data_IF_889129021674
#
_entry.id   IF_889129021674
#
_cell.length_a   1.000
_cell.length_b   1.000
_cell.length_c   1.000
_cell.angle_alpha   90.00
_cell.angle_beta   90.00
_cell.angle_gamma   90.00
#
_symmetry.space_group_name_H-M   'P 1'
#
loop_
_entity.id
_entity.type
_entity.pdbx_description
1 polymer ?
#
# COMPACT_ATOMS: atom_id res chain seq x y z
N UNK A 1 32.97 -80.88 -16.96
CA UNK A 1 32.72 -81.16 -18.34
C UNK A 1 32.55 -79.44 -19.15
N UNK A 2 33.08 -79.26 -20.13
CA UNK A 2 33.19 -77.98 -20.83
C UNK A 2 31.71 -77.35 -21.46
N UNK A 3 31.87 -76.02 -21.18
CA UNK A 3 30.75 -75.06 -22.37
C UNK A 3 31.74 -73.74 -22.35
N UNK A 4 32.47 -73.64 -23.41
CA UNK A 4 32.61 -71.98 -23.81
C UNK A 4 31.71 -71.72 -23.84
N UNK A 5 31.49 -69.99 -23.65
CA UNK A 5 31.18 -69.75 -24.63
C UNK A 5 32.21 -67.84 -24.17
N UNK A 6 32.44 -67.66 -25.25
CA UNK A 6 33.43 -65.99 -25.68
C UNK A 6 32.38 -65.26 -26.38
N UNK A 7 32.27 -64.09 -25.78
CA UNK A 7 31.68 -62.81 -25.90
C UNK A 7 32.21 -61.47 -26.26
N UNK A 8 32.49 -61.22 -27.61
CA UNK A 8 33.37 -60.03 -27.75
C UNK A 8 33.37 -58.80 -27.62
N UNK A 9 33.75 -57.69 -27.21
CA UNK A 9 33.62 -56.60 -27.92
C UNK A 9 32.29 -55.52 -27.55
N UNK A 10 32.81 -54.65 -26.46
CA UNK A 10 31.66 -53.58 -26.59
C UNK A 10 32.33 -52.91 -25.34
N UNK A 11 33.25 -52.02 -25.48
CA UNK A 11 33.78 -50.55 -24.92
C UNK A 11 32.32 -49.56 -25.20
N UNK A 12 31.61 -49.42 -24.60
CA UNK A 12 31.09 -48.22 -24.09
C UNK A 12 31.11 -46.99 -23.57
N UNK A 13 32.30 -46.70 -23.96
CA UNK A 13 32.74 -45.14 -22.85
C UNK A 13 31.40 -44.24 -23.21
N UNK A 14 30.60 -44.26 -22.19
CA UNK A 14 29.68 -43.11 -21.84
C UNK A 14 30.27 -41.61 -21.66
N UNK A 15 30.28 -41.10 -22.47
CA UNK A 15 30.66 -39.55 -22.64
C UNK A 15 29.96 -38.74 -21.61
N UNK A 16 30.59 -38.32 -20.72
CA UNK A 16 30.83 -37.90 -19.71
C UNK A 16 30.32 -36.29 -20.55
N UNK A 17 29.10 -35.40 -21.03
CA UNK A 17 29.04 -34.06 -21.11
C UNK A 17 29.29 -33.43 -20.57
N UNK A 18 30.02 -33.02 -20.20
CA UNK A 18 30.55 -31.60 -19.25
C UNK A 18 29.77 -30.28 -19.85
N UNK A 19 28.75 -30.26 -20.36
CA UNK A 19 28.41 -28.97 -20.47
C UNK A 19 28.81 -27.79 -19.64
N UNK A 20 29.82 -27.53 -19.99
CA UNK A 20 30.91 -26.21 -19.43
C UNK A 20 29.84 -24.76 -20.04
N UNK A 21 28.62 -24.42 -19.79
CA UNK A 21 27.74 -23.23 -20.06
C UNK A 21 29.02 -22.17 -19.30
N UNK A 22 30.24 -21.08 -20.36
CA UNK A 22 30.98 -19.95 -19.84
C UNK A 22 29.59 -19.85 -20.20
N UNK A 23 28.57 -18.55 -19.55
CA UNK A 23 28.62 -17.22 -19.06
C UNK A 23 29.04 -16.36 -18.16
N UNK A 24 30.24 -16.04 -18.34
CA UNK A 24 31.02 -14.52 -17.80
C UNK A 24 29.69 -13.90 -18.34
N UNK A 25 28.94 -13.94 -16.65
CA UNK A 25 28.25 -12.83 -16.15
C UNK A 25 28.09 -12.78 -14.62
N UNK A 26 28.78 -11.91 -14.02
CA UNK A 26 29.44 -11.55 -12.73
C UNK A 26 27.77 -11.58 -12.13
N UNK A 27 27.74 -13.18 -11.89
CA UNK A 27 26.48 -13.25 -10.64
C UNK A 27 27.50 -13.52 -9.35
N UNK A 28 27.22 -12.17 -8.72
CA UNK A 28 27.63 -11.87 -7.73
C UNK A 28 26.88 -12.37 -6.71
N UNK A 29 26.82 -13.03 -6.10
CA UNK A 29 25.44 -13.78 -5.06
C UNK A 29 25.20 -12.60 -4.40
N UNK A 30 23.58 -11.93 -4.68
CA UNK A 30 22.94 -11.04 -3.73
C UNK A 30 22.30 -11.79 -2.48
N UNK A 31 23.55 -11.26 -1.83
CA UNK A 31 23.37 -11.21 0.13
C UNK A 31 21.90 -10.88 -0.04
N UNK A 32 21.14 -11.16 -0.18
CA UNK A 32 19.60 -10.83 0.56
C UNK A 32 18.74 -11.21 -0.83
N UNK A 33 18.02 -12.15 -0.87
CA UNK A 33 16.87 -12.77 -1.89
C UNK A 33 15.66 -12.40 -1.64
N UNK A 34 15.26 -11.98 -0.30
CA UNK A 34 13.84 -12.19 0.09
C UNK A 34 13.27 -10.20 -0.43
N UNK A 35 11.98 -10.59 -0.71
CA UNK A 35 11.32 -9.21 -1.02
C UNK A 35 11.13 -8.94 0.22
N UNK A 36 10.92 -7.35 -0.10
CA UNK A 36 10.74 -6.67 1.40
C UNK A 36 8.64 -6.59 1.42
N UNK A 37 8.60 -7.20 2.80
CA UNK A 37 7.04 -7.20 3.07
C UNK A 37 6.65 -5.95 4.12
N UNK A 38 5.47 -5.59 4.07
CA UNK A 38 5.04 -4.43 5.00
C UNK A 38 3.96 -4.67 5.91
N UNK A 39 4.49 -5.14 7.28
CA UNK A 39 3.32 -5.13 8.21
C UNK A 39 2.67 -4.18 8.41
N UNK A 40 1.11 -3.55 8.21
CA UNK A 40 0.66 -2.34 8.15
C UNK A 40 -0.40 -2.22 9.72
N UNK A 41 -0.38 -0.94 10.15
CA UNK A 41 -1.86 -0.93 11.11
C UNK A 41 -1.94 0.54 11.03
N UNK A 42 -3.41 0.64 11.38
CA UNK A 42 -4.36 1.70 11.00
C UNK A 42 -4.13 2.64 12.22
N UNK A 43 -3.67 3.78 12.30
CA UNK A 43 -4.14 4.14 13.32
C UNK A 43 -4.80 4.66 14.20
N UNK A 44 -5.63 4.35 15.41
CA UNK A 44 -6.92 4.13 16.11
C UNK A 44 -7.62 5.82 15.56
N UNK A 45 -8.76 5.82 14.90
CA UNK A 45 -9.12 7.00 14.44
C UNK A 45 -10.78 6.46 14.88
N UNK A 46 -11.39 6.79 16.02
CA UNK A 46 -13.24 6.29 16.15
C UNK A 46 -13.78 6.86 15.58
N UNK A 47 -14.38 6.44 14.82
CA UNK A 47 -15.08 6.89 13.70
C UNK A 47 -16.94 6.65 13.89
N UNK A 48 -16.70 5.31 14.81
CA UNK A 48 -18.44 5.11 15.39
C UNK A 48 -18.77 5.76 16.20
N UNK A 49 -20.05 6.62 15.08
CA UNK A 49 -20.98 7.48 16.53
C UNK A 49 -21.44 6.14 17.44
N UNK A 50 -21.87 6.52 18.68
CA UNK A 50 -22.34 5.69 19.36
C UNK A 50 -23.92 6.28 19.25
N UNK A 51 -24.57 7.27 18.41
CA UNK A 51 -25.85 7.06 18.17
C UNK A 51 -26.51 6.46 17.05
N UNK A 52 -25.43 6.08 16.16
CA UNK A 52 -25.81 5.11 14.68
C UNK A 52 -25.90 3.85 14.93
N UNK A 53 -27.25 3.35 14.78
CA UNK A 53 -27.41 1.72 14.80
C UNK A 53 -26.70 1.10 13.21
N UNK A 54 -26.03 2.16 12.33
CA UNK A 54 -25.63 1.74 11.52
C UNK A 54 -24.35 1.76 11.30
N UNK A 55 -24.00 0.34 11.44
CA UNK A 55 -22.37 -0.53 11.59
C UNK A 55 -21.47 -0.26 10.17
N UNK A 56 -21.94 0.68 9.39
CA UNK A 56 -21.02 0.74 8.45
C UNK A 56 -19.81 1.60 8.50
N UNK A 57 -18.55 1.00 8.53
CA UNK A 57 -17.41 2.09 8.79
C UNK A 57 -17.55 2.88 7.39
N UNK A 58 -17.57 4.68 7.94
CA UNK A 58 -17.77 5.84 7.42
C UNK A 58 -16.07 6.23 6.99
N UNK A 59 -15.21 5.24 7.42
CA UNK A 59 -13.68 5.67 7.01
C UNK A 59 -12.77 4.70 7.32
N UNK A 60 -11.60 4.25 6.71
CA UNK A 60 -10.84 2.87 6.67
C UNK A 60 -10.37 2.47 8.31
N UNK A 61 -11.21 1.91 9.04
CA UNK A 61 -11.02 1.08 10.58
C UNK A 61 -10.35 -0.02 10.57
N UNK A 62 -10.43 -0.77 8.96
CA UNK A 62 -9.83 -2.37 8.79
C UNK A 62 -9.56 -1.92 7.34
N UNK A 63 -8.11 -2.59 6.93
CA UNK A 63 -7.51 -3.41 6.05
C UNK A 63 -8.56 -4.75 5.18
N UNK A 64 -9.09 -4.82 4.00
CA UNK A 64 -9.54 -5.56 3.76
C UNK A 64 -8.51 -6.44 2.52
N UNK A 65 -8.62 -7.73 2.77
CA UNK A 65 -7.91 -8.24 1.31
C UNK A 65 -8.16 -7.68 -0.29
N UNK A 66 -7.11 -7.13 -0.58
CA UNK A 66 -7.26 -6.49 -2.01
C UNK A 66 -7.28 -5.00 -2.07
N UNK A 67 -6.76 -4.32 -0.68
CA UNK A 67 -6.44 -3.07 -0.81
C UNK A 67 -4.94 -2.66 -1.29
N UNK A 68 -5.04 -1.69 -1.99
CA UNK A 68 -3.41 -1.36 -2.73
C UNK A 68 -3.23 -0.07 -2.23
N UNK A 69 -1.66 -0.13 -1.87
CA UNK A 69 -1.23 0.91 -1.45
C UNK A 69 0.14 1.35 -2.36
N UNK A 70 0.44 2.57 -2.41
CA UNK A 70 1.68 2.90 -3.47
C UNK A 70 2.70 2.68 -1.91
N UNK A 71 4.14 2.76 -2.66
CA UNK A 71 5.19 2.93 -1.86
C UNK A 71 6.31 3.26 -2.81
N UNK A 72 7.38 3.73 -1.45
CA UNK A 72 8.80 4.60 -2.22
C UNK A 72 9.39 4.08 -1.54
N UNK A 73 10.82 3.89 -1.80
CA UNK A 73 12.24 4.10 -1.11
C UNK A 73 12.73 4.91 -1.87
N UNK A 74 13.07 5.74 -0.28
CA UNK A 74 13.93 6.92 -0.29
C UNK A 74 15.63 6.75 0.34
N UNK A 75 16.42 7.59 0.09
CA UNK A 75 17.50 7.59 1.27
C UNK A 75 16.65 8.47 2.46
N UNK A 76 17.74 8.47 3.56
CA UNK A 76 16.85 8.28 5.00
C UNK A 76 17.59 9.65 5.09
N UNK A 77 16.11 10.24 5.99
CA UNK A 77 16.63 11.81 6.26
C UNK A 77 16.42 12.91 5.25
N UNK A 78 16.11 12.57 3.86
CA UNK A 78 16.01 13.20 2.77
C UNK A 78 14.42 13.10 2.45
N UNK A 79 14.35 14.56 2.25
CA UNK A 79 12.31 14.77 1.53
C UNK A 79 12.10 13.84 0.25
N UNK A 80 11.31 13.14 0.05
CA UNK A 80 11.29 12.19 -1.27
C UNK A 80 10.99 13.59 -2.42
N UNK A 81 11.90 12.97 -3.45
CA UNK A 81 12.10 13.45 -4.76
C UNK A 81 13.12 12.63 -5.43
N UNK A 82 12.82 13.09 -6.82
CA UNK A 82 13.30 12.11 -7.88
C UNK A 82 15.02 11.37 -7.67
N UNK A 83 15.62 12.51 -7.09
CA UNK A 83 16.73 11.93 -6.78
C UNK A 83 17.03 11.44 -5.99
N UNK A 84 16.31 11.28 -4.89
CA UNK A 84 16.78 10.49 -3.57
C UNK A 84 16.22 8.97 -3.75
N UNK A 85 15.28 8.60 -4.78
CA UNK A 85 14.73 7.37 -4.93
C UNK A 85 15.61 6.02 -4.78
N UNK A 86 15.59 5.51 -4.01
CA UNK A 86 16.45 3.83 -4.13
C UNK A 86 16.06 2.93 -5.14
N UNK A 87 16.39 2.02 -5.73
CA UNK A 87 16.12 0.92 -6.41
C UNK A 87 14.86 1.11 -7.57
N UNK A 88 14.91 2.30 -8.34
CA UNK A 88 13.47 2.51 -8.72
C UNK A 88 12.51 2.06 -8.05
N UNK A 89 12.28 2.05 -6.55
CA UNK A 89 11.41 2.40 -6.02
C UNK A 89 10.24 3.36 -6.08
N UNK A 90 9.14 3.81 -7.38
CA UNK A 90 8.30 5.06 -7.12
C UNK A 90 7.10 4.68 -7.41
N UNK A 91 6.47 4.67 -6.52
CA UNK A 91 5.22 4.39 -6.22
C UNK A 91 4.64 2.97 -6.76
N UNK A 92 5.41 1.78 -6.07
CA UNK A 92 5.67 0.39 -6.49
C UNK A 92 4.44 -0.45 -5.44
N UNK A 93 3.72 -0.64 -6.64
CA UNK A 93 1.83 -1.41 -6.04
C UNK A 93 1.80 -2.66 -5.14
N UNK A 94 1.67 -2.63 -3.90
CA UNK A 94 1.57 -3.55 -2.81
C UNK A 94 0.26 -4.06 -2.82
N UNK A 95 -0.43 -5.33 -2.60
CA UNK A 95 -1.72 -5.53 -1.70
C UNK A 95 -1.79 -6.48 -0.37
N UNK A 96 -2.72 -5.89 0.45
CA UNK A 96 -3.17 -6.46 1.29
C UNK A 96 -3.83 -7.81 1.54
N UNK A 97 -2.93 -9.04 2.27
CA UNK A 97 -3.09 -10.56 2.10
C UNK A 97 -4.52 -10.77 3.23
N UNK A 98 -4.69 -10.12 4.26
CA UNK A 98 -5.63 -10.10 4.88
C UNK A 98 -6.48 -9.36 5.68
N UNK A 99 -7.62 -9.40 6.39
CA UNK A 99 -8.59 -8.31 6.76
C UNK A 99 -8.37 -7.92 8.18
N UNK A 100 -8.36 -6.62 8.89
CA UNK A 100 -8.62 -6.12 10.19
C UNK A 100 -7.30 -5.26 10.36
N UNK A 101 -7.08 -4.65 11.44
CA UNK A 101 -6.68 -3.55 11.97
C UNK A 101 -5.42 -3.55 11.26
N UNK A 102 -4.37 -4.22 11.21
CA UNK A 102 -3.14 -5.08 10.70
C UNK A 102 -3.68 -5.33 8.96
N UNK A 103 -2.68 -5.81 8.55
CA UNK A 103 -2.48 -6.52 7.31
C UNK A 103 -1.00 -6.79 6.92
N UNK A 104 -1.01 -7.83 6.28
CA UNK A 104 0.67 -8.10 5.27
C UNK A 104 0.59 -7.70 4.01
N UNK A 105 1.47 -6.31 3.57
CA UNK A 105 1.03 -5.65 2.04
C UNK A 105 2.58 -6.85 1.47
N UNK A 106 2.02 -7.15 0.27
CA UNK A 106 3.20 -8.31 -0.42
C UNK A 106 3.02 -7.23 -1.91
N UNK A 107 4.42 -7.24 -2.84
CA UNK A 107 4.40 -6.71 -4.03
C UNK A 107 3.36 -7.60 -4.90
N UNK A 108 2.73 -6.80 -5.99
CA UNK A 108 1.56 -7.53 -6.75
C UNK A 108 1.99 -8.13 -8.02
N UNK A 109 3.64 -8.10 -8.35
CA UNK A 109 4.25 -8.72 -9.36
C UNK A 109 5.66 -8.60 -9.44
N UNK A 110 6.54 -9.00 -9.87
CA UNK A 110 8.20 -9.10 -9.84
C UNK A 110 8.00 -7.63 -10.23
N UNK A 111 7.90 -6.84 -10.99
CA UNK A 111 8.02 -5.37 -11.20
C UNK A 111 7.66 -4.57 -9.86
N UNK A 112 7.17 -4.95 -8.93
CA UNK A 112 6.34 -4.05 -7.58
C UNK A 112 7.73 -4.88 -6.82
N UNK A 113 8.23 -5.92 -6.70
CA UNK A 113 9.10 -6.01 -5.64
C UNK A 113 10.39 -5.07 -5.28
N UNK A 114 10.87 -5.08 -4.04
CA UNK A 114 11.36 -4.39 -3.44
C UNK A 114 12.52 -5.26 -2.90
N UNK A 115 13.75 -4.93 -2.95
CA UNK A 115 14.64 -5.65 -2.74
C UNK A 115 15.92 -4.45 -2.23
N UNK A 116 16.45 -4.73 -1.05
CA UNK A 116 17.58 -3.44 -0.80
C UNK A 116 18.97 -3.60 -1.40
N UNK A 117 19.40 -2.03 -1.79
CA UNK A 117 20.72 -2.17 -2.57
C UNK A 117 21.79 -2.79 -1.84
N UNK A 118 22.48 -3.69 -2.55
CA UNK A 118 23.91 -3.99 -1.89
C UNK A 118 24.73 -2.89 -1.07
N UNK A 119 25.59 -3.44 0.02
CA UNK A 119 25.67 -2.88 0.66
C UNK A 119 25.11 -1.60 1.56
N UNK A 120 23.79 -2.12 2.00
CA UNK A 120 23.00 -1.86 2.90
C UNK A 120 22.94 -0.48 3.24
N UNK A 121 22.63 0.71 2.89
CA UNK A 121 22.27 1.83 3.35
C UNK A 121 21.42 1.97 4.08
N UNK A 122 21.18 3.02 5.30
CA UNK A 122 20.00 2.65 6.02
C UNK A 122 18.53 3.57 4.91
N UNK A 123 17.46 2.86 4.40
CA UNK A 123 16.57 3.91 3.71
C UNK A 123 15.52 4.67 4.43
N UNK A 124 14.51 5.07 4.01
CA UNK A 124 13.02 5.21 4.44
C UNK A 124 11.97 4.74 3.13
N UNK A 125 10.98 4.67 3.75
CA UNK A 125 9.78 4.04 3.05
C UNK A 125 8.84 5.17 3.41
N UNK A 126 8.33 5.43 2.31
CA UNK A 126 7.09 6.20 2.42
C UNK A 126 6.03 5.57 1.63
N UNK A 127 4.79 5.48 1.72
CA UNK A 127 3.48 4.93 1.87
C UNK A 127 2.34 5.60 1.40
N UNK A 128 1.39 5.19 1.24
CA UNK A 128 -0.08 6.17 0.95
C UNK A 128 -1.26 4.88 0.44
N UNK A 129 -1.92 5.49 0.63
CA UNK A 129 -3.57 4.58 0.42
C UNK A 129 -4.58 5.76 -0.08
N UNK A 130 -5.35 5.81 -1.17
CA UNK A 130 -5.74 4.40 -2.19
C UNK A 130 -4.68 4.67 -2.87
N UNK A 131 -4.20 3.45 -3.45
CA UNK A 131 -3.27 3.49 -4.83
C UNK A 131 -3.74 4.02 -5.62
N UNK A 132 -2.45 4.72 -6.55
CA UNK A 132 -2.92 5.46 -7.80
C UNK A 132 -1.65 4.84 -8.68
N UNK A 133 -2.00 5.02 -10.26
CA UNK A 133 -0.59 4.65 -10.70
C UNK A 133 -0.16 5.72 -11.36
N UNK A 134 -0.78 6.85 -11.37
CA UNK A 134 -0.48 8.45 -11.96
C UNK A 134 0.68 9.21 -10.91
N UNK A 135 0.73 8.80 -9.82
CA UNK A 135 1.62 9.01 -8.85
C UNK A 135 2.91 9.03 -9.24
N UNK A 136 3.91 9.15 -10.48
CA UNK A 136 5.00 8.62 -10.47
C UNK A 136 6.44 9.94 -10.34
N UNK A 137 5.28 11.37 -10.50
CA UNK A 137 6.33 12.55 -10.31
C UNK A 137 4.97 13.77 -9.72
N UNK A 138 5.84 14.27 -9.13
CA UNK A 138 5.55 15.39 -8.04
C UNK A 138 5.18 15.22 -6.64
N UNK A 139 4.57 13.94 -7.15
CA UNK A 139 4.37 13.22 -5.60
C UNK A 139 3.12 14.13 -4.89
N UNK A 140 2.22 14.82 -5.93
CA UNK A 140 0.91 15.41 -5.09
C UNK A 140 0.10 14.41 -5.42
N UNK A 141 -0.53 13.87 -4.56
CA UNK A 141 -2.38 12.78 -4.76
C UNK A 141 -3.06 13.28 -4.59
N UNK A 142 -3.77 13.55 -5.91
CA UNK A 142 -5.08 14.44 -6.15
C UNK A 142 -6.52 13.99 -4.91
N UNK A 143 -6.65 14.42 -4.24
CA UNK A 143 -7.76 14.55 -3.35
C UNK A 143 -9.25 14.79 -4.06
N UNK A 144 -10.51 13.92 -3.96
CA UNK A 144 -11.89 14.16 -4.61
C UNK A 144 -12.58 13.72 -3.69
N UNK A 145 -13.13 14.44 -3.01
CA UNK A 145 -14.59 13.94 -1.94
C UNK A 145 -15.59 14.42 -2.29
N UNK A 146 -16.17 14.68 -3.73
CA UNK A 146 -17.53 15.37 -4.21
C UNK A 146 -18.19 14.25 -4.21
N UNK A 147 -17.78 12.99 -4.48
CA UNK A 147 -18.64 11.67 -4.39
C UNK A 147 -18.41 11.14 -2.84
N UNK A 148 -19.59 10.86 -1.80
CA UNK A 148 -19.34 10.05 -0.77
C UNK A 148 -20.16 8.96 -0.42
N UNK A 149 -21.18 8.72 -1.43
CA UNK A 149 -21.81 8.13 -1.56
C UNK A 149 -21.90 6.39 -1.53
N UNK A 150 -20.92 5.86 -2.34
CA UNK A 150 -20.73 4.28 -3.19
C UNK A 150 -19.53 3.94 -2.23
N UNK A 151 -18.44 4.42 -2.45
CA UNK A 151 -17.48 4.20 -1.11
C UNK A 151 -16.67 5.24 -0.84
N UNK A 152 -16.95 5.30 1.24
CA UNK A 152 -15.81 6.43 1.62
C UNK A 152 -14.90 6.00 2.11
N UNK A 153 -14.57 4.19 2.09
CA UNK A 153 -13.19 4.11 2.02
C UNK A 153 -12.01 4.61 0.57
N UNK A 154 -12.62 4.70 -0.33
CA UNK A 154 -11.84 4.98 -1.41
C UNK A 154 -11.57 6.40 -1.13
N UNK A 155 -12.28 7.33 -0.72
CA UNK A 155 -11.60 8.67 -0.59
C UNK A 155 -10.93 8.98 0.87
N UNK A 156 -10.86 7.65 1.92
CA UNK A 156 -9.78 8.43 2.81
C UNK A 156 -8.65 8.00 2.82
N UNK A 157 -7.67 9.06 2.25
CA UNK A 157 -6.55 9.10 2.59
C UNK A 157 -5.65 8.59 3.49
N UNK A 158 -4.80 7.89 3.03
CA UNK A 158 -4.13 7.40 4.35
C UNK A 158 -2.63 7.43 4.18
N UNK A 159 -1.93 7.57 4.80
CA UNK A 159 -0.46 8.07 4.96
C UNK A 159 0.63 7.52 5.88
N UNK A 160 1.75 6.75 5.54
CA UNK A 160 2.74 6.26 6.64
C UNK A 160 4.34 6.42 5.84
N UNK A 161 5.17 6.88 7.15
CA UNK A 161 6.33 7.18 6.88
C UNK A 161 7.02 6.02 7.89
N UNK A 162 8.35 5.66 7.27
CA UNK A 162 9.05 4.13 8.23
C UNK A 162 10.49 5.33 8.08
N UNK A 163 10.98 5.61 8.83
CA UNK A 163 12.70 5.93 8.47
C UNK A 163 13.40 5.06 8.96
N UNK A 164 14.79 5.03 8.89
CA UNK A 164 16.08 4.33 9.17
C UNK A 164 15.81 3.07 9.53
N UNK A 165 15.85 2.55 7.85
CA UNK A 165 15.74 0.98 7.83
C UNK A 165 16.80 0.35 7.08
N UNK A 166 17.42 -0.23 8.16
CA UNK A 166 18.93 -1.33 7.62
C UNK A 166 18.20 -2.54 6.76
N UNK A 167 18.88 -3.43 6.39
CA UNK A 167 18.19 -4.44 5.05
C UNK A 167 18.43 -5.72 6.30
N UNK A 168 19.06 -5.90 7.86
CA UNK A 168 18.60 -6.46 8.40
C UNK A 168 17.23 -7.38 8.50
N UNK A 169 16.39 -6.74 8.16
CA UNK A 169 14.76 -7.22 8.17
C UNK A 169 14.23 -7.09 6.84
N UNK A 170 13.41 -8.07 6.23
CA UNK A 170 12.49 -7.89 5.06
C UNK A 170 10.91 -7.31 5.34
N UNK A 171 11.11 -7.42 7.00
CA UNK A 171 9.58 -7.07 7.29
C UNK A 171 9.83 -5.19 7.38
N UNK A 172 8.78 -4.35 7.23
CA UNK A 172 8.58 -3.01 7.37
C UNK A 172 7.42 -2.49 8.04
N UNK A 173 7.64 -2.00 9.29
CA UNK A 173 6.89 -1.80 9.44
C UNK A 173 5.89 -0.45 9.46
N UNK A 174 4.67 0.00 8.77
CA UNK A 174 4.16 1.01 8.75
C UNK A 174 3.09 1.16 9.27
N UNK A 175 2.82 2.07 10.17
CA UNK A 175 1.49 3.18 11.11
C UNK A 175 0.87 3.70 9.83
N UNK A 176 -0.59 3.46 9.48
CA UNK A 176 -1.46 4.91 8.60
C UNK A 176 -1.74 5.89 9.25
N UNK A 177 -2.10 6.91 9.13
CA UNK A 177 -2.62 7.90 9.59
C UNK A 177 -3.57 8.41 8.86
N UNK A 178 -4.80 8.84 8.92
CA UNK A 178 -5.66 8.93 7.99
C UNK A 178 -5.62 11.05 7.83
N UNK A 179 -5.37 11.56 6.54
CA UNK A 179 -4.67 12.82 6.23
C UNK A 179 -6.02 13.50 6.15
N UNK A 180 -7.48 13.27 6.01
CA UNK A 180 -8.25 13.93 5.85
C UNK A 180 -9.14 14.26 7.59
N UNK A 181 -10.18 15.14 7.62
CA UNK A 181 -11.09 14.93 8.43
C UNK A 181 -12.43 14.86 8.46
N UNK A 182 -12.88 13.80 9.55
CA UNK A 182 -14.15 13.54 9.28
C UNK A 182 -14.99 14.57 10.09
N UNK A 183 -16.25 14.76 9.61
CA UNK A 183 -17.25 15.54 9.78
C UNK A 183 -18.64 13.91 10.34
N UNK A 184 -19.18 14.22 11.60
CA UNK A 184 -20.62 13.30 12.21
C UNK A 184 -21.49 13.53 12.55
N UNK A 185 -22.73 13.62 11.75
CA UNK A 185 -23.49 14.27 12.58
C UNK A 185 -24.89 13.36 13.00
N UNK A 186 -24.91 13.82 13.99
CA UNK A 186 -26.08 12.62 15.02
C UNK A 186 -27.05 13.46 15.32
N UNK A 187 -28.04 13.30 14.56
CA UNK A 187 -29.72 13.56 14.75
C UNK A 187 -30.12 12.70 15.72
N UNK A 188 -30.73 13.15 16.83
CA UNK A 188 -31.61 12.53 17.46
C UNK A 188 -33.08 13.39 18.08
N UNK A 189 -34.09 12.53 18.13
CA UNK A 189 -35.31 13.79 18.49
C UNK A 189 -35.13 13.55 20.11
N UNK A 190 -35.70 14.95 20.48
CA UNK A 190 -35.76 15.21 21.44
C UNK A 190 -37.10 14.45 22.74
N UNK A 191 -38.03 13.62 21.94
CA UNK A 191 -39.15 12.98 22.69
C UNK A 191 -39.05 11.29 21.81
N UNK A 192 -39.60 10.94 23.24
CA UNK A 192 -40.00 9.24 23.22
C UNK A 192 -39.93 8.66 22.24
N UNK A 193 -40.70 9.11 20.85
CA UNK A 193 -41.54 9.49 19.74
C UNK A 193 -40.22 8.39 18.62
N UNK A 194 -40.71 7.82 17.56
CA UNK A 194 -40.02 6.93 16.58
C UNK A 194 -39.33 7.80 16.05
N UNK A 195 -37.99 7.68 16.33
CA UNK A 195 -36.83 8.52 15.01
C UNK A 195 -37.25 8.61 13.55
N UNK A 196 -37.81 7.19 13.09
CA UNK A 196 -38.40 7.26 11.67
C UNK A 196 -39.90 7.92 11.71
N UNK A 197 -40.60 8.57 12.56
CA UNK A 197 -41.67 9.18 11.99
C UNK A 197 -41.25 10.90 11.58
N UNK A 198 -40.21 11.31 12.08
CA UNK A 198 -39.43 12.60 12.08
C UNK A 198 -38.65 12.93 11.07
N UNK A 199 -37.73 11.74 10.64
CA UNK A 199 -36.50 12.06 10.23
C UNK A 199 -36.54 11.58 8.22
N UNK A 200 -37.85 11.01 8.36
CA UNK A 200 -38.19 10.44 6.88
C UNK A 200 -37.60 11.05 5.91
N UNK A 201 -37.65 12.39 5.74
CA UNK A 201 -37.45 12.91 4.46
C UNK A 201 -36.39 14.43 4.52
N UNK A 202 -35.51 13.83 6.22
CA UNK A 202 -34.21 14.98 6.25
C UNK A 202 -33.40 14.43 4.75
N UNK A 203 -32.67 15.88 4.67
CA UNK A 203 -31.75 16.07 3.90
C UNK A 203 -30.46 16.79 4.61
N UNK A 204 -29.44 16.25 4.75
CA UNK A 204 -28.10 16.84 5.18
C UNK A 204 -27.47 17.16 3.97
N UNK A 205 -27.18 19.00 3.90
CA UNK A 205 -26.29 19.75 3.45
C UNK A 205 -25.10 20.24 3.36
N UNK A 206 -23.99 19.70 3.32
CA UNK A 206 -22.83 20.34 3.53
C UNK A 206 -22.58 21.33 2.77
N UNK A 207 -22.24 22.75 2.95
CA UNK A 207 -22.00 23.78 1.70
C UNK A 207 -20.67 24.83 2.38
N UNK A 208 -20.06 25.37 1.19
CA UNK A 208 -18.64 26.05 1.08
C UNK A 208 -17.51 25.25 1.61
N UNK A 209 -17.48 23.93 1.23
CA UNK A 209 -16.25 22.94 1.71
C UNK A 209 -15.56 22.93 0.18
N UNK A 210 -14.53 22.96 0.01
CA UNK A 210 -13.66 22.57 -0.86
C UNK A 210 -13.70 21.07 -1.28
N UNK A 211 -14.26 20.22 -2.37
CA UNK A 211 -14.14 19.36 -2.70
C UNK A 211 -13.18 18.34 -3.19
N UNK A 212 -12.15 19.37 -3.59
CA UNK A 212 -10.98 18.70 -4.44
C UNK A 212 -9.57 19.71 -3.71
N UNK A 213 -8.23 18.90 -4.13
CA UNK A 213 -7.06 19.31 -3.51
C UNK A 213 -6.57 18.28 -4.01
N UNK A 214 -4.98 18.98 -3.12
CA UNK A 214 -3.78 17.72 -3.59
C UNK A 214 -2.74 17.73 -2.12
N UNK A 215 -2.57 16.58 -1.92
CA UNK A 215 -2.22 16.47 -0.79
C UNK A 215 -0.47 15.79 -1.22
N UNK A 216 0.69 16.70 -0.86
CA UNK A 216 1.97 16.29 -0.82
C UNK A 216 2.20 15.35 0.15
N UNK A 217 3.11 14.29 -0.54
CA UNK A 217 3.73 12.86 -0.20
C UNK A 217 5.23 13.50 0.27
N UNK A 218 5.48 14.81 -0.08
CA UNK A 218 6.92 15.75 0.52
C UNK A 218 6.74 15.43 2.02
N UNK A 219 5.55 16.52 2.19
CA UNK A 219 5.66 17.18 3.55
C UNK A 219 4.37 17.41 3.79
N UNK A 220 3.38 16.70 3.37
CA UNK A 220 1.76 16.58 4.20
C UNK A 220 1.36 17.49 4.31
N UNK A 221 1.54 18.78 3.06
CA UNK A 221 0.41 19.90 2.93
C UNK A 221 -0.39 19.34 2.00
N UNK A 222 -1.19 20.08 1.84
CA UNK A 222 -3.04 20.22 1.26
C UNK A 222 -2.77 21.40 0.78
N UNK A 223 -3.43 21.43 -0.61
CA UNK A 223 -2.70 22.56 -1.76
C UNK A 223 -4.05 22.52 -2.77
N UNK A 224 -3.59 23.78 -3.64
CA UNK A 224 -4.58 23.84 -4.80
C UNK A 224 -6.16 23.17 -4.30
N UNK A 225 -6.80 24.06 -3.32
CA UNK A 225 -8.33 24.00 -2.71
C UNK A 225 -9.03 24.65 -4.42
N UNK A 226 -10.02 23.29 -4.58
CA UNK A 226 -11.13 24.24 -5.97
C UNK A 226 -12.45 23.21 -5.27
N UNK A 227 -13.17 23.40 -6.32
CA UNK A 227 -14.35 22.72 -6.37
C UNK A 227 -15.62 22.75 -4.51
N UNK A 228 -15.85 24.17 -4.61
CA UNK A 228 -16.48 24.56 -3.97
C UNK A 228 -18.23 24.06 -4.00
N UNK A 229 -18.57 22.71 -3.69
CA UNK A 229 -19.46 22.36 -3.85
C UNK A 229 -20.45 21.77 -2.68
N UNK A 230 -21.61 21.44 -2.55
CA UNK A 230 -22.76 21.00 -1.95
C UNK A 230 -22.99 19.70 -2.24
N UNK A 231 -21.57 19.07 -0.46
CA UNK A 231 -22.17 17.42 -0.06
C UNK A 231 -23.52 16.98 0.24
N UNK A 232 -24.05 16.29 -0.52
CA UNK A 232 -25.65 15.58 0.54
C UNK A 232 -25.12 14.13 0.67
N UNK A 233 -25.29 14.12 1.66
CA UNK A 233 -25.75 12.47 2.68
C UNK A 233 -27.11 12.40 2.61
#
# INVERSE_FOLDING_TARGET
MTLSMRVLGGWLIGAILLIGCNADDDHRPVSGNEVVKFNSWLSEVSSVSRASEIEVPITKEEWRIGDYIGVYMKENGKPLSDNVIIGNVNNNKYISTKDGKNSIFIATSEKNEIYYPYNSPVVSFVAYYPYKDSLTTNYLYPIDISNQKEDLKSVDLLYATFENKSSESMNVPLTFHHQLTKLVLNLQPNLAEDRNTHFKDIKVLANGFYTKAKFSLVNKLISDLKGIETISA
#
